data_IF_708954849274
#
_entry.id   IF_708954849274
#
_cell.length_a   1.000
_cell.length_b   1.000
_cell.length_c   1.000
_cell.angle_alpha   90.00
_cell.angle_beta   90.00
_cell.angle_gamma   90.00
#
_symmetry.space_group_name_H-M   'P 1'
#
loop_
_entity.id
_entity.type
_entity.pdbx_description
1 polymer ?
#
# COMPACT_ATOMS: atom_id res chain seq x y z
N UNK A 1 -16.44 -5.70 16.73
CA UNK A 1 -16.91 -6.54 16.23
C UNK A 1 -16.36 -6.99 14.77
N UNK A 2 -16.39 -8.16 14.63
CA UNK A 2 -16.10 -8.78 13.30
C UNK A 2 -17.45 -8.42 12.63
N UNK A 3 -17.68 -7.75 11.48
CA UNK A 3 -18.61 -7.79 10.49
C UNK A 3 -18.48 -8.94 9.77
N UNK A 4 -19.83 -9.73 9.37
CA UNK A 4 -19.58 -10.60 8.34
C UNK A 4 -20.05 -9.66 7.44
N UNK A 5 -19.47 -10.06 5.96
CA UNK A 5 -19.49 -8.83 4.98
C UNK A 5 -20.59 -9.46 4.04
N UNK A 6 -21.20 -10.65 4.03
CA UNK A 6 -21.65 -11.77 3.09
C UNK A 6 -23.28 -11.04 3.83
N UNK A 7 -23.29 -10.59 4.93
CA UNK A 7 -24.76 -10.46 5.39
C UNK A 7 -25.01 -8.88 4.73
N UNK A 8 -26.62 -8.32 5.08
CA UNK A 8 -26.54 -6.85 4.92
C UNK A 8 -26.94 -6.23 4.03
N UNK A 9 -26.94 -4.93 3.60
CA UNK A 9 -26.78 -4.11 2.39
C UNK A 9 -25.75 -3.95 2.32
N UNK A 10 -25.05 -4.14 1.23
CA UNK A 10 -24.00 -4.19 0.53
C UNK A 10 -23.10 -3.07 0.67
N UNK A 11 -24.11 -1.97 -0.05
CA UNK A 11 -23.07 -0.72 0.18
C UNK A 11 -23.37 -0.19 1.02
N UNK A 12 -23.75 -0.16 1.96
CA UNK A 12 -23.25 0.15 3.43
C UNK A 12 -22.19 -0.98 4.12
N UNK A 13 -22.60 -1.88 4.14
CA UNK A 13 -21.01 -2.85 4.47
C UNK A 13 -20.08 -2.36 4.19
N UNK A 14 -19.81 -2.14 2.71
CA UNK A 14 -18.82 -2.24 2.21
C UNK A 14 -17.74 -0.51 2.92
N UNK A 15 -18.87 0.47 2.86
CA UNK A 15 -18.70 1.82 3.00
C UNK A 15 -18.40 1.90 4.31
N UNK A 16 -19.06 1.11 5.18
CA UNK A 16 -18.11 1.17 6.68
C UNK A 16 -17.34 0.27 7.12
N UNK A 17 -17.17 -1.08 6.32
CA UNK A 17 -15.55 -1.21 6.48
C UNK A 17 -14.91 -0.38 5.57
N UNK A 18 -14.90 -0.05 4.71
CA UNK A 18 -13.65 1.12 4.30
C UNK A 18 -13.07 2.36 5.06
N UNK A 19 -14.18 2.90 6.01
CA UNK A 19 -14.55 4.12 6.25
C UNK A 19 -13.04 4.00 7.54
N UNK A 20 -13.19 2.64 8.19
CA UNK A 20 -11.78 3.06 9.43
C UNK A 20 -9.92 2.59 8.63
N UNK A 21 -10.53 2.12 7.67
CA UNK A 21 -9.35 1.77 6.82
C UNK A 21 -8.55 3.31 5.66
N UNK A 22 -9.70 4.07 5.36
CA UNK A 22 -9.24 5.12 4.95
C UNK A 22 -8.69 6.02 6.13
N UNK A 23 -9.47 6.23 7.10
CA UNK A 23 -9.11 6.88 8.19
C UNK A 23 -7.52 6.79 8.94
N UNK A 24 -7.09 5.19 8.50
CA UNK A 24 -6.14 4.88 9.34
C UNK A 24 -4.78 5.39 8.10
N UNK A 25 -4.72 5.30 6.59
CA UNK A 25 -3.91 5.67 6.07
C UNK A 25 -3.80 7.28 6.17
N UNK A 26 -5.19 7.65 5.85
CA UNK A 26 -4.68 9.42 6.12
C UNK A 26 -4.18 9.89 6.98
N UNK A 27 -4.11 9.37 8.81
CA UNK A 27 -4.07 9.61 9.99
C UNK A 27 -2.45 8.95 9.88
N UNK A 28 -1.81 7.74 9.07
CA UNK A 28 -0.52 7.18 8.84
C UNK A 28 0.27 8.73 8.30
N UNK A 29 -0.22 9.21 7.29
CA UNK A 29 -0.06 10.25 6.00
C UNK A 29 0.35 11.21 7.07
N UNK A 30 -0.75 11.66 7.97
CA UNK A 30 -0.46 12.97 8.63
C UNK A 30 0.99 12.50 10.01
N UNK A 31 0.87 11.40 10.57
CA UNK A 31 2.30 11.63 11.39
C UNK A 31 3.34 11.30 10.68
N UNK A 32 3.55 10.65 9.50
CA UNK A 32 5.09 10.54 8.55
C UNK A 32 5.16 12.32 8.61
N UNK A 33 4.69 12.95 8.01
CA UNK A 33 4.46 14.27 8.01
C UNK A 33 4.97 15.44 9.16
N UNK A 34 4.50 14.95 10.24
CA UNK A 34 5.01 15.35 11.67
C UNK A 34 5.96 15.21 11.84
N UNK A 35 6.56 13.51 11.74
CA UNK A 35 7.90 12.95 12.09
C UNK A 35 9.27 13.86 11.00
N UNK A 36 8.59 14.49 9.68
CA UNK A 36 9.34 14.81 8.85
C UNK A 36 9.24 16.03 9.50
N UNK A 37 8.27 16.96 10.08
CA UNK A 37 8.87 18.42 10.18
C UNK A 37 9.67 18.49 11.51
N UNK A 38 9.73 17.69 12.52
CA UNK A 38 10.14 17.15 13.88
C UNK A 38 11.88 17.60 13.13
N UNK A 39 11.67 16.51 12.34
CA UNK A 39 13.55 15.88 12.11
C UNK A 39 14.05 17.84 11.63
N UNK A 40 12.95 17.99 10.49
CA UNK A 40 13.52 18.94 9.58
C UNK A 40 14.11 19.94 10.50
N UNK A 41 13.10 20.59 11.28
CA UNK A 41 13.13 21.96 11.78
C UNK A 41 14.21 21.68 13.90
N UNK A 42 14.19 20.22 14.07
CA UNK A 42 15.04 20.57 15.30
C UNK A 42 16.96 19.71 14.92
N UNK A 43 16.86 18.95 14.16
CA UNK A 43 17.50 18.25 13.51
C UNK A 43 18.56 18.75 12.52
N UNK A 44 18.10 19.92 11.47
CA UNK A 44 18.41 20.33 10.70
C UNK A 44 18.50 19.43 8.97
N UNK A 45 19.22 20.11 8.04
CA UNK A 45 19.29 19.84 6.77
C UNK A 45 19.74 18.66 6.73
N UNK A 46 21.03 18.32 7.06
CA UNK A 46 21.77 16.92 7.30
C UNK A 46 20.78 15.68 7.68
N UNK A 47 20.51 15.86 8.90
CA UNK A 47 19.30 14.99 9.59
C UNK A 47 18.41 15.10 8.44
N UNK A 48 17.14 15.91 8.09
CA UNK A 48 16.23 15.80 6.93
C UNK A 48 16.68 14.55 5.93
N UNK A 49 17.65 14.83 5.41
CA UNK A 49 18.20 14.65 3.67
C UNK A 49 18.63 12.77 4.54
N UNK A 50 19.25 12.48 5.57
CA UNK A 50 19.64 11.49 5.68
C UNK A 50 18.17 10.42 6.22
N UNK A 51 17.00 10.73 6.77
CA UNK A 51 15.56 10.69 7.01
C UNK A 51 14.77 10.50 5.27
N UNK A 52 15.23 11.33 4.66
CA UNK A 52 14.50 10.97 3.75
C UNK A 52 15.07 10.46 2.32
N UNK A 53 16.45 9.92 2.38
CA UNK A 53 17.39 8.96 1.70
C UNK A 53 16.34 7.78 2.03
N UNK A 54 16.18 7.36 3.14
CA UNK A 54 16.12 6.25 4.14
C UNK A 54 14.73 5.67 3.82
N UNK A 55 13.80 6.83 3.56
CA UNK A 55 12.49 7.05 3.37
C UNK A 55 12.09 5.80 2.37
N UNK A 56 12.59 5.88 1.21
CA UNK A 56 12.58 5.47 -0.04
C UNK A 56 13.04 3.93 -0.10
N UNK A 57 14.14 3.81 0.87
CA UNK A 57 14.27 1.79 1.07
C UNK A 57 13.64 1.37 2.17
N UNK A 58 12.82 2.16 2.90
CA UNK A 58 11.97 1.60 3.95
C UNK A 58 10.63 1.26 3.25
N UNK A 59 10.56 2.57 2.42
CA UNK A 59 8.75 2.10 1.54
C UNK A 59 9.14 0.67 0.48
N UNK A 60 9.98 0.78 -0.04
CA UNK A 60 10.38 -0.86 -0.95
C UNK A 60 10.07 -1.45 0.29
N UNK A 61 11.32 -1.81 1.46
CA UNK A 61 11.25 -3.52 1.99
C UNK A 61 9.81 -3.22 2.60
N UNK A 62 9.32 -2.25 2.72
CA UNK A 62 7.42 -2.45 3.65
C UNK A 62 6.57 -3.19 2.68
N UNK A 63 6.80 -2.18 1.32
CA UNK A 63 5.62 -2.89 0.27
C UNK A 63 6.13 -4.55 -0.32
N UNK A 64 7.08 -4.75 0.18
CA UNK A 64 7.75 -6.38 -0.04
C UNK A 64 6.44 -6.89 1.30
N UNK A 65 6.90 -6.03 2.32
CA UNK A 65 5.53 -7.31 3.71
C UNK A 65 4.44 -7.27 3.45
N UNK A 66 3.64 -5.83 3.19
CA UNK A 66 2.32 -5.25 3.18
C UNK A 66 2.21 -6.43 1.48
N UNK A 67 2.65 -6.48 0.79
CA UNK A 67 2.27 -7.36 -0.57
C UNK A 67 2.07 -8.55 -0.02
N UNK A 68 2.43 -9.17 1.08
CA UNK A 68 2.54 -10.60 1.25
C UNK A 68 1.54 -11.08 2.29
N UNK A 69 1.04 -9.96 3.51
CA UNK A 69 0.21 -9.80 4.07
C UNK A 69 -0.76 -9.48 3.59
N UNK A 70 -0.77 -8.66 1.87
CA UNK A 70 -2.32 -8.53 1.37
C UNK A 70 -2.49 -9.86 1.10
N UNK A 71 -1.99 -10.27 0.26
CA UNK A 71 -2.10 -11.39 -0.95
C UNK A 71 -2.93 -12.38 0.42
N UNK A 72 -2.36 -12.87 1.37
CA UNK A 72 -2.92 -13.91 2.06
C UNK A 72 -3.87 -13.36 2.82
N UNK A 73 -4.21 -12.46 2.90
CA UNK A 73 -5.40 -11.71 3.62
C UNK A 73 -6.65 -12.04 2.94
N UNK A 74 -6.36 -12.35 1.47
CA UNK A 74 -7.06 -12.35 0.62
C UNK A 74 -7.62 -14.20 0.70
N UNK A 75 -6.94 -14.65 0.92
CA UNK A 75 -7.40 -16.01 1.44
C UNK A 75 -7.78 -16.32 2.41
N UNK A 76 -7.64 -15.86 3.17
CA UNK A 76 -8.11 -15.45 5.02
C UNK A 76 -9.42 -15.42 4.60
N UNK A 77 -10.16 -13.83 3.56
CA UNK A 77 -11.33 -13.48 3.33
C UNK A 77 -12.09 -14.65 2.66
N UNK A 78 -11.75 -14.97 1.74
CA UNK A 78 -12.14 -16.38 0.81
C UNK A 78 -12.52 -17.48 1.52
N UNK A 79 -11.64 -18.02 2.50
CA UNK A 79 -11.44 -19.17 3.67
C UNK A 79 -12.79 -18.86 4.50
N UNK A 80 -12.88 -17.70 5.34
CA UNK A 80 -13.71 -16.81 6.33
C UNK A 80 -15.14 -16.95 5.54
N UNK A 81 -15.01 -16.38 4.32
CA UNK A 81 -16.63 -16.60 3.58
C UNK A 81 -16.89 -18.45 3.31
N UNK A 82 -15.98 -19.26 3.36
CA UNK A 82 -16.83 -20.19 2.97
C UNK A 82 -17.09 -21.45 4.26
N UNK A 83 -16.89 -20.54 5.14
CA UNK A 83 -16.98 -20.98 6.78
C UNK A 83 -15.83 -22.45 6.85
N UNK A 84 -14.98 -22.45 6.46
CA UNK A 84 -14.08 -23.99 6.36
C UNK A 84 -12.97 -22.89 7.91
N UNK A 85 -12.91 -23.17 8.79
CA UNK A 85 -12.16 -22.60 10.07
C UNK A 85 -10.95 -23.74 10.55
N UNK A 86 -11.03 -24.84 9.38
CA UNK A 86 -9.84 -25.97 9.27
C UNK A 86 -8.97 -25.13 8.28
N UNK A 87 -9.49 -25.12 6.61
CA UNK A 87 -8.39 -24.44 6.18
C UNK A 87 -8.13 -23.00 6.27
N UNK A 88 -8.59 -22.18 6.88
CA UNK A 88 -8.83 -20.98 7.78
C UNK A 88 -7.33 -21.35 8.95
N UNK A 89 -7.56 -22.04 9.41
CA UNK A 89 -6.62 -22.35 10.53
C UNK A 89 -4.97 -22.64 10.30
N UNK A 90 -5.32 -23.72 8.77
CA UNK A 90 -3.93 -23.92 8.39
C UNK A 90 -3.18 -22.99 7.39
N UNK A 91 -4.15 -22.21 6.76
CA UNK A 91 -3.74 -21.10 6.06
C UNK A 91 -3.19 -19.81 7.10
N UNK A 92 -3.87 -19.55 7.75
CA UNK A 92 -3.06 -18.90 8.91
C UNK A 92 -1.87 -19.44 9.45
N UNK A 93 -1.26 -20.53 9.28
CA UNK A 93 -0.17 -21.09 10.11
C UNK A 93 1.01 -21.01 9.14
N UNK A 94 0.07 -21.55 7.76
CA UNK A 94 1.21 -21.20 6.87
C UNK A 94 2.07 -20.37 6.31
N UNK A 95 1.12 -19.44 6.46
CA UNK A 95 1.36 -17.96 5.92
C UNK A 95 2.49 -17.25 7.20
N UNK A 96 1.96 -17.25 8.51
CA UNK A 96 2.49 -16.44 8.65
C UNK A 96 4.20 -17.15 9.15
N UNK A 97 4.39 -18.58 9.01
CA UNK A 97 6.03 -18.88 8.79
C UNK A 97 6.50 -19.04 7.92
N UNK A 98 5.55 -18.59 6.51
CA UNK A 98 6.30 -18.00 5.14
C UNK A 98 6.59 -16.66 5.19
N UNK A 99 5.46 -15.61 5.46
CA UNK A 99 5.89 -14.20 5.47
C UNK A 99 6.98 -14.03 6.70
N UNK A 100 6.88 -14.86 7.97
CA UNK A 100 8.07 -14.64 8.78
C UNK A 100 9.56 -15.03 8.63
N UNK A 101 9.37 -15.95 7.98
CA UNK A 101 10.91 -16.19 6.87
C UNK A 101 11.25 -15.20 5.61
N UNK A 102 10.39 -14.93 5.23
CA UNK A 102 10.33 -13.69 4.28
C UNK A 102 10.70 -12.77 5.26
N UNK A 103 10.56 -12.08 6.10
CA UNK A 103 10.78 -11.10 7.24
C UNK A 103 12.85 -11.30 7.51
N UNK A 104 12.74 -11.95 8.22
CA UNK A 104 14.07 -12.70 8.99
C UNK A 104 14.93 -12.63 7.46
N UNK A 105 14.90 -12.68 6.35
CA UNK A 105 15.42 -12.88 5.34
C UNK A 105 15.57 -11.26 4.94
N UNK A 106 15.10 -10.60 4.47
CA UNK A 106 14.94 -9.68 4.48
C UNK A 106 15.77 -8.63 5.05
N UNK A 107 15.44 -8.34 6.52
CA UNK A 107 15.89 -8.19 7.36
C UNK A 107 17.43 -8.33 7.89
N UNK A 108 17.86 -9.12 7.34
CA UNK A 108 19.24 -10.36 7.82
C UNK A 108 20.12 -9.45 6.10
N UNK A 109 19.40 -9.63 5.22
CA UNK A 109 19.70 -9.00 4.01
C UNK A 109 19.87 -7.63 4.15
N UNK A 110 19.09 -6.83 4.45
CA UNK A 110 19.01 -5.34 4.88
C UNK A 110 20.07 -5.50 5.68
N UNK A 111 20.60 -5.96 6.65
CA UNK A 111 21.74 -5.13 7.24
C UNK A 111 22.99 -5.83 7.00
N UNK A 112 23.32 -6.93 6.40
CA UNK A 112 24.20 -7.39 5.42
C UNK A 112 24.71 -6.42 4.21
N UNK A 113 23.24 -5.72 3.42
CA UNK A 113 23.83 -4.69 2.28
C UNK A 113 23.95 -3.63 2.54
N UNK A 114 24.53 -2.97 4.27
CA UNK A 114 24.05 -1.53 4.41
C UNK A 114 25.05 -1.01 4.13
N UNK A 115 26.30 -1.61 3.53
CA UNK A 115 27.52 -0.44 2.90
C UNK A 115 27.29 -0.39 1.32
N UNK A 116 26.27 -1.63 0.70
CA UNK A 116 26.37 -1.81 -0.54
C UNK A 116 25.18 -0.80 -0.95
N UNK A 117 24.11 -0.60 0.17
CA UNK A 117 23.33 0.80 0.19
C UNK A 117 23.71 1.94 0.14
N UNK A 118 25.00 2.24 0.36
CA UNK A 118 25.72 3.56 0.62
C UNK A 118 25.85 3.76 -0.50
N UNK A 119 26.53 3.06 -1.57
CA UNK A 119 26.73 3.15 -2.74
C UNK A 119 25.86 3.26 -3.75
N UNK A 120 24.71 2.45 -3.47
CA UNK A 120 23.82 2.80 -4.79
C UNK A 120 23.09 3.63 -4.56
N UNK A 121 22.90 3.87 -3.02
CA UNK A 121 21.96 5.12 -2.83
C UNK A 121 23.47 6.82 -3.31
N UNK A 122 24.41 6.21 -3.51
CA UNK A 122 25.46 7.72 -3.79
C UNK A 122 25.31 8.07 -2.51
N UNK A 123 25.28 8.26 -1.24
CA UNK A 123 24.97 8.84 -0.56
C UNK A 123 26.48 9.59 0.29
N UNK A 124 26.45 11.15 0.23
CA UNK A 124 27.62 11.38 1.16
C UNK A 124 27.59 10.98 2.07
N UNK A 125 29.59 11.44 2.00
CA UNK A 125 29.83 10.81 3.53
C UNK A 125 29.64 11.66 4.57
N UNK A 126 29.34 13.06 4.69
CA UNK A 126 28.85 13.59 5.86
C UNK A 126 27.13 13.10 6.26
N UNK A 127 26.55 12.86 5.48
CA UNK A 127 25.30 12.05 5.53
C UNK A 127 25.20 10.78 6.34
N UNK A 128 26.17 9.82 5.69
CA UNK A 128 26.37 8.55 5.94
C UNK A 128 26.37 8.18 7.12
N UNK A 129 26.86 9.34 8.50
CA UNK A 129 26.73 8.18 9.72
C UNK A 129 25.28 8.47 10.36
N UNK A 130 24.31 9.06 9.99
CA UNK A 130 23.19 9.71 10.58
C UNK A 130 22.64 8.54 9.68
N UNK A 131 22.33 8.53 8.45
CA UNK A 131 21.74 8.02 7.43
C UNK A 131 21.84 6.14 8.12
N UNK A 132 23.23 5.61 8.74
CA UNK A 132 23.55 4.56 8.76
C UNK A 132 23.04 4.32 9.97
N UNK A 133 22.96 4.78 11.21
CA UNK A 133 22.47 5.00 12.44
C UNK A 133 20.91 4.92 12.61
N UNK A 134 20.11 5.38 11.37
CA UNK A 134 18.58 6.00 11.09
C UNK A 134 18.42 4.29 10.72
N UNK A 135 19.03 3.85 9.77
CA UNK A 135 18.29 2.63 9.24
C UNK A 135 18.46 1.61 10.25
N UNK A 136 19.95 1.55 11.00
CA UNK A 136 20.35 0.36 11.93
C UNK A 136 18.72 0.24 12.78
N UNK A 137 18.75 1.01 13.58
CA UNK A 137 17.42 1.19 14.26
C UNK A 137 16.09 0.72 13.35
N UNK A 138 16.07 1.40 12.55
CA UNK A 138 14.62 0.96 11.77
C UNK A 138 14.48 -0.34 11.28
N UNK A 139 15.69 -1.04 10.94
CA UNK A 139 15.37 -2.24 10.52
C UNK A 139 15.00 -3.22 11.74
N UNK A 140 15.61 -2.59 12.71
CA UNK A 140 15.30 -3.45 13.82
C UNK A 140 13.73 -3.55 13.72
N UNK A 141 12.63 -2.85 13.71
CA UNK A 141 11.67 -2.47 13.27
C UNK A 141 10.70 -3.19 12.49
N UNK A 142 11.42 -4.03 11.45
CA UNK A 142 10.74 -4.69 9.87
C UNK A 142 9.96 -5.83 10.70
N UNK A 143 10.45 -6.55 12.13
CA UNK A 143 9.27 -7.34 12.86
C UNK A 143 8.35 -6.40 13.33
N UNK A 144 8.14 -5.43 13.64
CA UNK A 144 6.86 -5.25 13.97
C UNK A 144 6.23 -5.05 13.21
N UNK A 145 6.85 -3.78 12.38
CA UNK A 145 6.04 -3.50 10.92
C UNK A 145 5.52 -5.00 10.34
N UNK A 146 6.19 -6.37 10.58
CA UNK A 146 5.29 -7.65 9.91
C UNK A 146 4.33 -7.86 10.73
N UNK A 147 4.84 -7.54 12.18
CA UNK A 147 3.25 -8.37 13.19
C UNK A 147 2.47 -7.61 13.06
N UNK A 148 1.94 -5.89 13.07
CA UNK A 148 1.01 -4.81 12.71
C UNK A 148 0.39 -5.60 10.80
N UNK A 149 1.08 -5.69 10.22
CA UNK A 149 0.43 -5.93 8.75
C UNK A 149 -0.10 -7.16 8.75
N UNK A 150 0.76 -8.04 9.28
CA UNK A 150 0.05 -9.30 9.50
C UNK A 150 -1.27 -9.48 10.59
N UNK A 151 -1.48 -9.25 11.33
CA UNK A 151 -2.51 -9.25 12.48
C UNK A 151 -3.66 -8.23 11.72
N UNK A 152 -3.19 -7.20 11.01
CA UNK A 152 -4.28 -6.05 10.71
C UNK A 152 -4.68 -6.67 9.31
N UNK A 153 -4.36 -7.50 8.24
CA UNK A 153 -4.66 -8.26 7.16
C UNK A 153 -5.53 -9.02 7.62
N UNK A 154 -4.76 -10.05 8.64
CA UNK A 154 -6.04 -10.92 9.17
C UNK A 154 -7.45 -10.75 9.72
N UNK A 155 -7.19 -9.73 10.86
CA UNK A 155 -8.33 -8.87 11.20
C UNK A 155 -9.23 -8.29 9.91
N UNK A 156 -8.81 -7.53 9.07
CA UNK A 156 -9.76 -7.03 7.68
C UNK A 156 -10.19 -8.38 7.19
N UNK A 157 -9.49 -9.15 6.81
CA UNK A 157 -9.88 -10.72 6.25
C UNK A 157 -11.45 -11.17 7.01
N UNK A 158 -11.23 -11.12 8.25
CA UNK A 158 -12.37 -11.20 8.92
C UNK A 158 -13.39 -10.68 8.80
N UNK A 159 -13.58 -9.13 8.29
CA UNK A 159 -14.59 -8.14 8.65
C UNK A 159 -14.02 -6.86 9.84
N UNK A 160 -12.94 -6.96 10.60
CA UNK A 160 -12.67 -5.97 11.19
C UNK A 160 -11.68 -5.28 11.11
N UNK A 161 -12.57 -3.89 11.05
CA UNK A 161 -11.29 -2.67 9.87
C UNK A 161 -10.84 -1.60 11.21
N UNK A 162 -11.53 -1.78 12.41
CA UNK A 162 -11.52 -0.86 13.18
C UNK A 162 -10.27 -1.37 14.30
N UNK A 163 -10.34 -2.14 14.64
CA UNK A 163 -8.82 -2.68 15.65
C UNK A 163 -7.54 -1.92 14.65
N UNK A 164 -7.08 -2.36 13.72
CA UNK A 164 -6.04 -1.79 13.01
C UNK A 164 -6.05 -0.50 12.78
N UNK A 165 -7.16 0.36 12.67
CA UNK A 165 -7.59 1.63 13.10
C UNK A 165 -6.94 2.31 14.37
N UNK A 166 -7.48 1.66 15.34
CA UNK A 166 -7.32 1.88 17.04
C UNK A 166 -5.39 1.77 17.25
N UNK A 167 -5.02 1.16 16.73
CA UNK A 167 -3.08 0.50 17.15
C UNK A 167 -2.62 1.21 16.52
N UNK A 168 -3.16 1.66 15.07
CA UNK A 168 -1.92 2.78 14.31
C UNK A 168 -2.68 4.01 14.82
N UNK A 169 -3.73 4.64 15.22
CA UNK A 169 -3.66 6.00 16.26
C UNK A 169 -3.09 6.25 17.40
N UNK A 170 -2.75 4.61 18.17
CA UNK A 170 -1.73 4.72 19.39
C UNK A 170 -0.77 4.58 18.80
N UNK A 171 -0.13 4.47 17.58
CA UNK A 171 1.56 4.22 16.97
C UNK A 171 1.53 5.75 16.94
N UNK A 172 0.50 6.38 15.92
CA UNK A 172 0.83 7.56 15.84
C UNK A 172 1.12 8.79 16.57
N UNK A 173 0.37 8.87 18.02
CA UNK A 173 0.55 9.55 19.02
C UNK A 173 1.21 9.19 20.03
N UNK A 174 1.87 7.91 19.67
CA UNK A 174 3.04 7.25 20.81
C UNK A 174 4.20 8.02 20.07
N UNK A 175 4.30 7.78 18.68
CA UNK A 175 5.53 8.20 17.97
C UNK A 175 5.57 9.76 18.40
N UNK A 176 4.49 10.38 17.68
CA UNK A 176 5.03 11.96 18.01
C UNK A 176 5.53 12.22 19.50
N UNK A 177 4.78 12.00 20.57
CA UNK A 177 5.10 12.02 21.88
C UNK A 177 6.68 11.42 22.26
N UNK A 178 6.90 10.37 21.77
CA UNK A 178 8.40 9.65 21.53
C UNK A 178 9.10 10.59 20.99
N UNK A 179 8.91 11.00 19.37
CA UNK A 179 9.78 12.04 18.53
C UNK A 179 10.34 13.01 19.32
N UNK A 180 9.11 13.92 20.12
CA UNK A 180 9.69 15.15 20.91
C UNK A 180 10.44 15.15 22.26
N UNK A 181 10.10 14.15 22.43
CA UNK A 181 10.87 13.49 23.92
C UNK A 181 12.33 13.25 23.54
N UNK A 182 12.55 12.72 22.84
CA UNK A 182 13.90 11.67 22.48
C UNK A 182 14.80 13.05 21.26
N UNK A 183 13.97 13.75 20.60
CA UNK A 183 14.45 14.44 19.88
C UNK A 183 15.04 15.74 20.42
N UNK A 184 14.08 16.31 21.30
CA UNK A 184 14.03 17.58 21.76
C UNK A 184 14.59 17.53 23.29
N UNK A 185 14.10 16.36 24.05
CA UNK A 185 13.66 16.72 25.18
C UNK A 185 15.39 15.65 25.72
N UNK A 186 16.33 14.86 25.11
CA UNK A 186 16.97 14.07 25.24
C UNK A 186 18.19 14.43 24.43
N UNK A 187 17.86 15.21 23.54
CA UNK A 187 18.61 15.29 22.49
C UNK A 187 19.00 14.26 21.68
N UNK A 188 18.56 13.30 21.58
CA UNK A 188 19.58 11.70 20.68
C UNK A 188 19.46 11.83 19.12
N UNK A 189 19.14 12.79 18.66
CA UNK A 189 19.30 13.57 17.49
C UNK A 189 18.31 12.03 16.67
N UNK A 190 18.97 12.24 15.27
CA UNK A 190 17.82 10.99 14.05
C UNK A 190 18.12 9.55 14.75
N UNK A 191 19.32 9.28 15.36
CA UNK A 191 18.59 7.79 16.05
C UNK A 191 17.56 7.98 17.30
N UNK A 192 17.11 9.21 17.92
CA UNK A 192 15.85 9.54 18.70
C UNK A 192 14.74 9.28 18.00
N UNK A 193 14.69 10.02 16.37
CA UNK A 193 13.21 9.77 15.62
C UNK A 193 13.15 8.44 15.42
N UNK A 194 14.35 7.43 14.87
CA UNK A 194 14.31 6.01 14.12
C UNK A 194 13.95 5.52 15.48
N UNK A 195 14.91 5.66 16.88
CA UNK A 195 13.89 4.81 18.27
C UNK A 195 12.74 5.13 18.49
N UNK A 196 12.25 6.20 18.46
CA UNK A 196 10.49 6.60 18.51
C UNK A 196 9.57 5.81 17.37
N UNK A 197 9.77 5.86 16.81
CA UNK A 197 9.25 5.04 15.28
C UNK A 197 9.27 3.47 15.65
N UNK A 198 10.16 2.91 15.97
CA UNK A 198 10.23 1.77 16.17
C UNK A 198 9.61 1.29 17.69
N UNK A 199 9.79 2.08 18.55
CA UNK A 199 9.26 1.44 19.71
C UNK A 199 7.41 1.90 19.68
N UNK A 200 7.11 2.82 19.03
CA UNK A 200 5.32 3.19 18.73
C UNK A 200 5.41 1.93 17.58
N UNK A 201 5.95 1.45 16.77
CA UNK A 201 6.15 0.18 16.12
C UNK A 201 5.63 -1.06 16.80
N UNK A 202 6.70 -1.00 17.70
CA UNK A 202 6.52 -2.39 18.67
C UNK A 202 4.72 -2.72 19.18
N UNK A 203 4.60 -1.62 19.88
CA UNK A 203 3.75 -1.25 20.97
C UNK A 203 2.54 -1.47 20.08
N UNK A 204 2.33 -1.32 18.70
CA UNK A 204 1.16 -1.40 17.90
C UNK A 204 1.51 -2.57 17.08
N UNK A 205 2.36 -3.25 16.79
CA UNK A 205 2.43 -4.59 16.30
C UNK A 205 2.47 -5.84 17.05
N UNK A 206 2.66 -5.43 18.67
CA UNK A 206 2.46 -6.56 19.73
C UNK A 206 0.99 -6.70 20.48
N UNK A 207 0.35 -5.18 20.19
CA UNK A 207 -0.76 -4.86 20.77
C UNK A 207 -1.84 -5.49 20.18
N UNK A 208 -1.48 -5.25 18.82
CA UNK A 208 -2.91 -5.92 17.86
C UNK A 208 -2.50 -7.43 17.69
N UNK A 209 -1.51 -7.92 17.90
CA UNK A 209 -1.40 -9.18 17.65
C UNK A 209 -1.93 -10.00 18.95
N UNK A 210 -1.88 -9.32 20.22
CA UNK A 210 -2.59 -9.54 21.52
C UNK A 210 -3.92 -9.74 21.17
N UNK A 211 -4.56 -8.70 21.05
CA UNK A 211 -6.19 -8.39 20.89
C UNK A 211 -6.44 -9.49 19.91
N UNK A 212 -5.47 -9.66 18.71
CA UNK A 212 -6.16 -10.59 18.05
C UNK A 212 -6.28 -12.09 18.39
N UNK A 213 -5.11 -12.42 19.14
CA UNK A 213 -5.34 -13.65 19.75
C UNK A 213 -6.50 -14.05 20.40
N UNK A 214 -6.44 -12.96 21.13
CA UNK A 214 -7.82 -13.09 22.25
C UNK A 214 -9.03 -13.50 21.51
N UNK A 215 -9.03 -12.04 20.45
CA UNK A 215 -10.48 -11.58 19.91
C UNK A 215 -10.53 -13.08 18.78
N UNK A 216 -9.44 -13.84 17.85
CA UNK A 216 -9.90 -14.09 17.36
C UNK A 216 -10.02 -16.04 17.48
N UNK A 217 -10.75 -17.08 18.10
CA UNK A 217 -9.65 -18.27 18.28
C UNK A 217 -9.23 -18.81 17.20
N UNK A 218 -9.48 -18.65 16.06
CA UNK A 218 -9.10 -19.51 14.87
C UNK A 218 -7.24 -19.07 14.48
N UNK A 219 -6.46 -18.14 15.13
CA UNK A 219 -5.05 -17.64 15.05
C UNK A 219 -4.88 -18.54 16.50
N UNK A 220 -5.20 -18.98 17.64
CA UNK A 220 -4.67 -20.06 18.22
C UNK A 220 -3.89 -21.13 17.76
N UNK A 221 -4.39 -21.76 16.11
CA UNK A 221 -3.58 -22.56 15.08
C UNK A 221 -2.20 -21.91 15.43
N UNK A 222 -1.50 -20.96 15.57
CA UNK A 222 -0.78 -20.46 15.25
C UNK A 222 0.48 -21.40 16.54
N UNK A 223 -0.48 -21.36 17.95
CA UNK A 223 0.46 -21.72 18.89
C UNK A 223 0.78 -23.71 18.90
N UNK A 224 -0.49 -24.20 17.48
CA UNK A 224 -0.65 -25.89 17.30
C UNK A 224 0.66 -26.04 16.53
N UNK A 225 0.91 -27.82 16.94
CA UNK A 225 2.10 -28.19 16.35
C UNK A 225 1.40 -29.18 15.42
N UNK A 226 0.61 -29.08 15.04
CA UNK A 226 0.34 -30.20 13.90
C UNK A 226 1.10 -29.63 12.33
N UNK A 227 1.01 -30.62 11.45
CA UNK A 227 2.35 -30.30 10.47
C UNK A 227 1.90 -29.42 9.43
N UNK A 228 2.35 -28.82 8.61
CA UNK A 228 1.73 -27.89 7.76
C UNK A 228 1.87 -28.39 6.68
N UNK A 229 0.65 -28.27 6.02
CA UNK A 229 0.62 -29.33 4.82
C UNK A 229 1.55 -28.33 3.47
N UNK A 230 2.67 -28.99 2.62
CA UNK A 230 2.93 -28.20 1.39
C UNK A 230 2.06 -27.86 0.65
N UNK A 231 1.23 -28.19 0.39
CA UNK A 231 0.38 -27.44 -1.08
C UNK A 231 -0.58 -26.39 -0.54
N UNK A 232 -0.63 -26.47 1.17
CA UNK A 232 -1.49 -25.18 1.72
C UNK A 232 0.41 -24.20 1.86
N UNK A 233 1.12 -24.21 1.84
CA UNK A 233 2.21 -23.79 1.93
C UNK A 233 2.56 -22.58 0.18
N UNK A 234 2.14 -23.76 -0.67
CA UNK A 234 2.05 -23.44 -2.18
C UNK A 234 0.78 -22.61 -2.61
N UNK A 235 -0.40 -23.06 -2.29
CA UNK A 235 -1.40 -22.45 -2.26
C UNK A 235 -1.07 -20.47 -1.77
N UNK A 236 -0.91 -20.69 -0.75
CA UNK A 236 -0.26 -19.19 0.17
C UNK A 236 1.04 -18.45 -0.60
N UNK A 237 2.03 -19.24 -0.61
CA UNK A 237 2.90 -18.61 -1.86
C UNK A 237 2.19 -17.64 -3.21
N UNK A 238 1.70 -18.67 -3.32
CA UNK A 238 0.77 -18.37 -4.95
C UNK A 238 0.10 -16.91 -4.81
N UNK A 239 -0.44 -16.71 -3.78
CA UNK A 239 -1.27 -15.43 -3.30
C UNK A 239 -0.13 -14.27 -2.87
N UNK A 240 0.71 -14.70 -1.92
CA UNK A 240 1.15 -13.68 -1.20
C UNK A 240 2.54 -13.20 -2.30
N UNK A 241 3.12 -13.87 -2.88
CA UNK A 241 4.55 -13.65 -3.85
C UNK A 241 3.61 -13.08 -5.02
N UNK A 242 2.85 -13.51 -5.67
CA UNK A 242 2.13 -12.28 -7.25
C UNK A 242 1.84 -11.14 -6.45
N UNK A 243 0.95 -10.99 -5.09
CA UNK A 243 0.63 -9.34 -4.82
C UNK A 243 1.61 -8.70 -4.14
N UNK A 244 3.09 -9.26 -3.62
CA UNK A 244 4.35 -8.96 -3.74
C UNK A 244 4.75 -8.67 -4.98
N UNK A 245 5.00 -9.30 -6.13
CA UNK A 245 5.38 -8.47 -6.74
C UNK A 245 4.68 -7.58 -7.84
N UNK A 246 3.11 -7.28 -7.20
CA UNK A 246 2.39 -5.97 -7.75
C UNK A 246 3.16 -5.32 -6.97
N UNK A 247 3.15 -5.15 -5.89
CA UNK A 247 3.15 -4.18 -5.30
C UNK A 247 4.93 -3.54 -5.59
N UNK A 248 5.32 -4.42 -5.55
CA UNK A 248 7.25 -4.05 -6.05
C UNK A 248 7.14 -3.61 -7.04
N UNK A 249 6.14 -3.80 -8.19
CA UNK A 249 6.91 -3.51 -9.35
C UNK A 249 5.77 -1.78 -9.65
N UNK A 250 4.92 -1.76 -8.79
CA UNK A 250 4.40 -0.27 -8.75
C UNK A 250 5.56 0.32 -8.08
N UNK A 251 5.94 0.08 -6.60
CA UNK A 251 6.97 1.14 -6.30
C UNK A 251 7.94 1.58 -7.41
N UNK A 252 8.67 0.16 -8.05
CA UNK A 252 9.93 0.37 -9.00
C UNK A 252 9.37 0.98 -9.98
N UNK A 253 8.22 0.93 -10.93
CA UNK A 253 7.41 2.21 -11.86
C UNK A 253 7.69 3.64 -11.34
N UNK A 254 7.25 3.76 -10.56
CA UNK A 254 7.13 5.09 -10.28
C UNK A 254 8.43 5.80 -9.83
N UNK A 255 9.91 4.89 -8.87
CA UNK A 255 11.13 5.47 -8.85
C UNK A 255 11.79 5.43 -10.28
N UNK A 256 11.31 4.71 -11.31
CA UNK A 256 11.91 5.13 -12.77
C UNK A 256 11.28 6.38 -13.22
N UNK A 257 10.13 6.60 -13.05
CA UNK A 257 9.84 8.27 -13.67
C UNK A 257 10.26 9.13 -13.04
N UNK A 258 10.66 9.13 -11.61
CA UNK A 258 11.44 10.67 -11.10
C UNK A 258 12.71 10.32 -11.12
N UNK A 259 13.29 9.26 -11.62
CA UNK A 259 14.72 9.24 -12.63
C UNK A 259 14.71 10.13 -13.42
N UNK A 260 13.50 9.95 -14.77
CA UNK A 260 13.12 10.91 -15.86
C UNK A 260 12.86 12.38 -15.54
N UNK A 261 12.07 12.64 -14.96
CA UNK A 261 11.42 13.67 -14.35
C UNK A 261 12.90 14.70 -13.20
N UNK A 262 13.72 13.72 -12.37
CA UNK A 262 15.15 14.62 -12.41
C UNK A 262 15.80 15.40 -14.09
N UNK A 263 16.17 15.06 -14.58
CA UNK A 263 16.62 15.23 -15.95
C UNK A 263 16.40 16.25 -16.48
N UNK A 264 15.26 16.89 -15.94
CA UNK A 264 14.36 17.75 -16.49
C UNK A 264 15.13 19.20 -16.01
N UNK A 265 15.54 19.05 -14.51
CA UNK A 265 16.47 20.38 -14.10
C UNK A 265 15.26 20.25 -12.45
N UNK A 266 16.27 21.22 -11.36
CA UNK A 266 15.36 21.26 -10.06
C UNK A 266 14.25 22.11 -9.96
N UNK A 267 13.62 22.60 -10.92
CA UNK A 267 12.17 23.84 -10.78
C UNK A 267 11.46 22.08 -11.44
N UNK A 268 11.29 21.45 -12.53
CA UNK A 268 10.54 20.29 -12.80
C UNK A 268 10.59 19.51 -11.69
N UNK A 269 11.60 18.68 -10.76
CA UNK A 269 12.20 17.99 -9.43
C UNK A 269 11.09 18.47 -8.38
N UNK A 270 11.10 19.83 -8.49
CA UNK A 270 10.36 20.46 -7.09
C UNK A 270 8.61 20.82 -7.60
N UNK A 271 8.01 20.45 -8.44
CA UNK A 271 6.96 20.56 -8.86
C UNK A 271 6.46 19.49 -8.71
N UNK A 272 7.05 18.35 -9.34
CA UNK A 272 6.74 16.97 -9.01
C UNK A 272 6.47 16.38 -7.68
N UNK A 273 7.55 16.81 -7.37
CA UNK A 273 8.09 16.59 -5.69
C UNK A 273 6.76 17.03 -4.62
N UNK A 274 6.34 17.84 -5.03
CA UNK A 274 4.96 18.94 -4.38
C UNK A 274 3.78 18.14 -5.12
N UNK A 275 3.40 18.28 -6.47
CA UNK A 275 2.14 17.67 -6.92
C UNK A 275 1.98 16.14 -6.83
N UNK A 276 3.17 15.39 -6.40
CA UNK A 276 3.08 14.14 -6.19
C UNK A 276 1.96 13.81 -4.47
N UNK A 277 3.00 14.49 -4.00
CA UNK A 277 1.73 14.61 -2.34
C UNK A 277 0.51 15.12 -2.56
N UNK A 278 0.05 15.91 -3.35
CA UNK A 278 -0.80 16.28 -3.26
C UNK A 278 -2.13 15.57 -3.81
N UNK A 279 -1.55 14.43 -5.05
CA UNK A 279 -1.84 13.57 -5.96
C UNK A 279 -2.08 12.31 -4.77
N UNK A 280 -0.97 11.80 -4.40
CA UNK A 280 -1.05 10.90 -2.98
C UNK A 280 -2.61 10.91 -2.37
N UNK A 281 -2.85 12.33 -1.38
CA UNK A 281 -3.95 12.43 -0.71
C UNK A 281 -5.24 12.50 -1.64
N UNK A 282 -5.40 12.40 -3.03
CA UNK A 282 -6.69 12.47 -3.98
C UNK A 282 -6.97 11.23 -4.18
N UNK A 283 -6.02 10.07 -4.30
CA UNK A 283 -6.08 8.60 -4.52
C UNK A 283 -6.04 8.00 -3.73
N UNK A 284 -5.47 8.16 -2.12
CA UNK A 284 -5.01 7.37 -1.46
C UNK A 284 -6.41 6.73 -1.05
N UNK A 285 -7.77 7.58 -0.93
CA UNK A 285 -9.05 7.16 -0.11
C UNK A 285 -9.54 5.80 -0.75
N UNK A 286 -9.87 6.14 -2.34
CA UNK A 286 -10.09 5.13 -3.59
C UNK A 286 -8.77 3.78 -3.53
N UNK A 287 -7.61 3.39 -3.63
CA UNK A 287 -7.02 3.07 -3.20
C UNK A 287 -7.48 1.92 -1.99
N UNK A 288 -7.41 2.62 -0.69
CA UNK A 288 -7.90 1.70 0.20
C UNK A 288 -9.71 1.40 0.20
N UNK A 289 -10.40 2.20 -0.49
CA UNK A 289 -11.68 1.66 -0.79
C UNK A 289 -11.27 0.29 -1.57
N UNK A 290 -10.99 0.39 -3.12
CA UNK A 290 -10.84 -0.60 -3.37
C UNK A 290 -10.08 -2.38 -2.61
N UNK A 291 -8.85 -1.65 -1.54
CA UNK A 291 -8.22 -3.27 -0.63
C UNK A 291 -9.94 -3.68 0.26
N UNK A 292 -10.56 -2.51 0.53
CA UNK A 292 -12.08 -3.37 1.19
C UNK A 292 -13.12 -3.73 0.44
N UNK A 293 -13.09 -3.39 -0.83
CA UNK A 293 -13.68 -3.69 -1.51
C UNK A 293 -13.12 -5.48 -2.03
N UNK A 294 -12.08 -5.37 -2.56
CA UNK A 294 -11.39 -6.62 -2.50
C UNK A 294 -11.38 -7.66 -1.30
N UNK A 295 -11.71 -7.14 -0.09
CA UNK A 295 -12.24 -8.18 1.05
C UNK A 295 -13.87 -8.48 0.89
N UNK A 296 -14.72 -7.65 0.25
CA UNK A 296 -16.15 -7.47 0.57
C UNK A 296 -16.20 -8.83 -0.84
N UNK A 297 -15.32 -8.91 -1.62
CA UNK A 297 -15.65 -9.60 -3.04
C UNK A 297 -14.89 -11.16 -2.03
N UNK A 298 -13.70 -11.01 -1.70
CA UNK A 298 -13.45 -12.23 -1.73
C UNK A 298 -14.08 -13.06 -0.66
N UNK A 299 -14.29 -12.47 0.29
CA UNK A 299 -15.70 -13.24 1.65
C UNK A 299 -16.91 -13.73 0.73
N UNK A 300 -17.27 -12.84 -0.19
CA UNK A 300 -18.74 -13.16 -0.80
C UNK A 300 -18.12 -14.22 -2.25
N UNK A 301 -17.13 -14.23 -2.65
CA UNK A 301 -16.71 -15.29 -3.25
C UNK A 301 -16.87 -16.74 -2.62
N UNK A 302 -15.94 -16.90 -1.17
CA UNK A 302 -15.64 -17.51 -0.90
C UNK A 302 -17.39 -18.38 -0.39
N UNK A 303 -18.36 -17.40 -0.32
CA UNK A 303 -19.58 -17.57 -0.07
C UNK A 303 -20.37 -18.31 -0.58
N UNK A 304 -19.99 -18.01 -2.27
CA UNK A 304 -20.81 -18.24 -3.15
C UNK A 304 -22.03 -17.27 -3.76
N UNK A 305 -22.04 -15.96 -3.14
CA UNK A 305 -22.96 -15.23 -3.46
C UNK A 305 -22.89 -13.70 -4.35
N UNK A 306 -22.62 -14.99 -5.74
CA UNK A 306 -22.95 -14.06 -6.89
C UNK A 306 -23.43 -13.20 -7.25
N UNK A 307 -24.80 -13.09 -6.68
CA UNK A 307 -25.69 -11.70 -7.14
C UNK A 307 -25.03 -10.71 -5.97
N UNK A 308 -24.68 -10.59 -4.71
CA UNK A 308 -24.21 -9.66 -3.68
C UNK A 308 -23.03 -9.49 -4.49
N UNK A 309 -21.38 -10.19 -5.08
CA UNK A 309 -21.03 -9.92 -5.86
C UNK A 309 -20.83 -8.96 -6.83
N UNK A 310 -21.89 -9.40 -7.97
CA UNK A 310 -22.58 -8.30 -8.84
C UNK A 310 -22.97 -6.79 -8.66
N UNK A 311 -23.66 -6.97 -7.48
CA UNK A 311 -24.16 -5.39 -6.63
C UNK A 311 -23.07 -4.90 -5.81
N UNK A 312 -22.32 -5.62 -5.22
CA UNK A 312 -20.79 -4.68 -5.02
C UNK A 312 -20.58 -4.29 -5.99
N UNK A 313 -20.13 -4.64 -6.78
CA UNK A 313 -19.29 -4.97 -8.25
C UNK A 313 -20.03 -3.63 -8.90
N UNK A 314 -21.08 -3.07 -9.26
CA UNK A 314 -21.60 -2.24 -9.58
C UNK A 314 -21.82 -1.08 -8.78
N UNK A 315 -21.78 -0.99 -7.37
CA UNK A 315 -22.04 -0.49 -6.59
C UNK A 315 -20.90 0.48 -6.22
N UNK A 316 -19.35 -0.73 -6.03
CA UNK A 316 -18.09 0.00 -5.94
C UNK A 316 -17.55 0.85 -7.06
N UNK A 317 -18.36 0.39 -8.25
CA UNK A 317 -17.61 1.34 -10.02
C UNK A 317 -18.49 2.64 -9.59
N UNK A 318 -19.59 2.82 -9.29
CA UNK A 318 -20.49 4.14 -8.68
C UNK A 318 -19.68 4.94 -8.06
N UNK A 319 -19.53 4.69 -6.94
CA UNK A 319 -19.21 5.00 -5.40
C UNK A 319 -17.75 5.54 -5.77
N UNK A 320 -16.41 4.50 -6.69
CA UNK A 320 -15.76 5.23 -7.22
C UNK A 320 -15.34 6.26 -8.21
N UNK A 321 -16.37 6.24 -8.74
CA UNK A 321 -16.60 7.23 -10.07
C UNK A 321 -17.11 8.65 -9.77
N UNK A 322 -17.54 8.14 -8.54
CA UNK A 322 -18.59 9.75 -8.03
C UNK A 322 -17.39 10.66 -7.50
N UNK A 323 -16.87 9.71 -6.66
CA UNK A 323 -15.63 10.33 -5.65
C UNK A 323 -14.74 10.72 -6.71
N UNK A 324 -14.10 10.36 -7.56
CA UNK A 324 -13.04 10.54 -8.25
C UNK A 324 -13.41 11.40 -9.28
N UNK A 325 -14.50 11.75 -9.55
CA UNK A 325 -14.95 12.72 -9.85
C UNK A 325 -15.02 13.90 -9.37
N UNK A 326 -15.35 13.91 -8.20
CA UNK A 326 -15.53 15.00 -7.41
C UNK A 326 -14.32 15.49 -6.62
N UNK A 327 -13.37 14.54 -6.55
CA UNK A 327 -11.98 14.44 -6.36
C UNK A 327 -10.81 15.46 -7.32
N UNK A 328 -11.48 15.16 -8.89
CA UNK A 328 -10.72 15.82 -10.03
C UNK A 328 -10.84 17.09 -10.08
N UNK A 329 -12.21 17.65 -9.98
CA UNK A 329 -13.10 19.13 -9.90
C UNK A 329 -12.55 19.65 -8.60
N UNK A 330 -12.32 19.09 -7.66
CA UNK A 330 -11.76 19.88 -6.70
C UNK A 330 -10.09 20.34 -7.13
N UNK A 331 -9.79 18.63 -6.80
CA UNK A 331 -8.06 19.24 -7.50
C UNK A 331 -8.04 20.56 -8.93
N UNK A 332 -8.97 20.17 -9.87
CA UNK A 332 -8.22 20.73 -10.87
C UNK A 332 -8.43 22.40 -10.95
N UNK A 333 -9.64 22.26 -10.39
CA UNK A 333 -10.03 24.34 -9.80
C UNK A 333 -9.43 24.47 -8.54
N UNK A 334 -8.69 23.98 -7.66
CA UNK A 334 -7.91 24.52 -6.37
C UNK A 334 -6.03 23.59 -6.94
N UNK A 335 -5.69 23.70 -8.21
CA UNK A 335 -4.56 22.84 -8.24
C UNK A 335 -3.41 24.35 -8.07
N UNK A 336 -3.32 25.39 -8.11
CA UNK A 336 -2.78 26.59 -7.76
C UNK A 336 -2.73 26.72 -6.42
N UNK A 337 -3.58 26.91 -5.47
CA UNK A 337 -3.93 26.77 -3.97
C UNK A 337 -3.31 25.94 -3.36
N UNK A 338 -3.09 24.59 -4.14
CA UNK A 338 -2.79 23.20 -3.18
C UNK A 338 -1.21 23.18 -3.59
N UNK A 339 -0.73 23.81 -4.63
CA UNK A 339 0.79 23.98 -4.83
C UNK A 339 1.04 24.74 -3.98
N UNK A 340 0.46 25.89 -3.87
CA UNK A 340 1.15 27.10 -2.82
C UNK A 340 1.02 26.53 -1.43
N UNK A 341 0.52 25.38 -0.69
CA UNK A 341 0.98 25.04 0.67
C UNK A 341 2.38 24.61 0.57
N UNK A 342 3.17 24.18 -0.58
CA UNK A 342 4.13 23.15 -1.13
C UNK A 342 5.31 24.20 -1.53
N UNK A 343 5.02 25.30 -2.30
CA UNK A 343 5.73 25.86 -2.76
C UNK A 343 5.65 27.67 -2.39
N UNK A 344 6.55 28.74 -2.43
CA UNK A 344 6.70 29.97 -2.11
C UNK A 344 6.47 30.74 -3.29
N UNK A 345 5.54 31.56 -3.19
CA UNK A 345 4.50 31.89 -4.23
C UNK A 345 5.28 32.96 -5.45
N UNK A 346 6.49 32.89 -5.10
CA UNK A 346 7.63 33.67 -6.27
C UNK A 346 8.10 32.41 -7.23
N UNK A 347 7.86 31.43 -6.88
CA UNK A 347 8.22 30.14 -7.76
C UNK A 347 7.36 30.06 -8.62
N UNK A 348 7.47 31.22 -9.65
CA UNK A 348 6.36 31.09 -10.81
C UNK A 348 5.99 29.72 -11.57
N UNK A 349 7.70 29.26 -11.86
CA UNK A 349 7.75 28.21 -13.09
C UNK A 349 7.15 26.99 -12.21
N UNK A 350 7.88 27.06 -11.36
CA UNK A 350 7.53 25.53 -10.42
C UNK A 350 6.17 25.21 -10.05
N UNK A 351 5.45 26.44 -9.81
CA UNK A 351 3.73 26.30 -9.41
C UNK A 351 3.28 26.02 -10.85
N UNK A 352 3.41 26.76 -12.00
CA UNK A 352 2.88 26.35 -13.20
C UNK A 352 2.97 25.07 -13.87
N UNK A 353 4.26 24.08 -13.75
CA UNK A 353 4.26 22.78 -13.85
C UNK A 353 3.66 21.97 -12.81
N UNK A 354 3.56 22.30 -11.54
CA UNK A 354 2.69 21.34 -10.95
C UNK A 354 1.39 21.64 -11.09
N UNK A 355 0.80 22.60 -11.31
CA UNK A 355 -0.58 23.22 -11.89
C UNK A 355 -0.37 22.27 -13.00
N UNK A 356 -0.20 22.40 -14.08
CA UNK A 356 -0.19 21.39 -15.44
C UNK A 356 -0.39 20.09 -15.01
N UNK A 357 0.88 19.43 -13.89
CA UNK A 357 0.64 18.19 -13.82
C UNK A 357 -0.49 17.61 -13.01
N UNK A 358 -0.82 18.33 -12.44
CA UNK A 358 -2.46 18.16 -11.52
C UNK A 358 -3.41 18.14 -12.60
N UNK A 359 -3.34 19.03 -13.66
CA UNK A 359 -4.82 19.04 -14.45
C UNK A 359 -4.61 18.09 -15.00
N UNK A 360 -3.44 17.80 -15.75
CA UNK A 360 -3.05 16.37 -16.31
C UNK A 360 -3.90 15.24 -15.79
N UNK A 361 -2.98 14.63 -14.70
CA UNK A 361 -3.44 13.41 -13.93
C UNK A 361 -4.82 13.74 -13.05
N UNK A 362 -4.79 14.71 -12.67
CA UNK A 362 -6.25 15.16 -11.59
C UNK A 362 -7.52 14.78 -12.59
N UNK A 363 -7.44 14.77 -14.17
CA UNK A 363 -8.65 14.76 -14.67
C UNK A 363 -9.05 13.45 -14.98
N UNK A 364 -7.95 12.72 -14.75
CA UNK A 364 -8.06 10.92 -15.05
C UNK A 364 -8.16 10.38 -13.75
N UNK A 365 -8.16 10.54 -12.87
CA UNK A 365 -8.64 10.20 -11.43
C UNK A 365 -9.36 8.71 -11.38
N UNK A 366 -10.29 8.61 -12.35
CA UNK A 366 -11.64 7.89 -12.45
C UNK A 366 -10.66 6.59 -13.12
N UNK A 367 -9.84 6.42 -13.93
CA UNK A 367 -9.06 5.35 -14.56
C UNK A 367 -8.20 5.18 -12.96
N UNK A 368 -7.28 5.99 -12.58
CA UNK A 368 -6.93 5.13 -11.49
C UNK A 368 -7.62 4.22 -10.15
N UNK A 369 -8.99 5.01 -10.02
CA UNK A 369 -10.03 4.38 -9.12
C UNK A 369 -10.42 2.94 -9.84
N UNK A 370 -10.50 3.25 -11.40
CA UNK A 370 -11.13 1.52 -11.43
C UNK A 370 -10.06 0.66 -11.73
N UNK A 371 -8.48 1.12 -11.62
CA UNK A 371 -7.69 0.33 -11.94
C UNK A 371 -7.48 -0.27 -10.38
N UNK A 372 -7.57 0.20 -9.48
CA UNK A 372 -7.70 0.03 -8.01
C UNK A 372 -8.73 -1.13 -7.73
N UNK A 373 -10.19 -1.13 -8.16
CA UNK A 373 -10.70 -1.84 -8.17
C UNK A 373 -10.61 -2.97 -8.82
N UNK A 374 -9.91 -3.26 -9.91
CA UNK A 374 -9.63 -4.20 -10.94
C UNK A 374 -8.52 -5.27 -10.10
N UNK A 375 -7.36 -4.79 -9.40
CA UNK A 375 -6.52 -5.23 -8.59
C UNK A 375 -7.21 -5.96 -7.40
N UNK A 376 -8.49 -5.01 -6.70
CA UNK A 376 -8.94 -5.76 -5.42
C UNK A 376 -9.76 -7.04 -6.25
N UNK A 377 -10.62 -6.64 -7.17
CA UNK A 377 -11.27 -7.51 -7.99
C UNK A 377 -10.69 -9.10 -8.22
N UNK A 378 -9.19 -9.22 -9.30
CA UNK A 378 -9.11 -10.14 -9.19
C UNK A 378 -8.21 -10.43 -8.41
N UNK A 379 -7.49 -10.45 -6.98
CA UNK A 379 -7.11 -10.77 -6.21
C UNK A 379 -8.39 -11.97 -5.53
N UNK A 380 -9.62 -10.81 -5.23
CA UNK A 380 -10.45 -11.50 -4.33
C UNK A 380 -11.08 -12.57 -5.20
N UNK A 381 -11.21 -12.96 -6.57
CA UNK A 381 -11.78 -13.92 -7.29
C UNK A 381 -10.38 -15.35 -7.46
N UNK A 382 -9.84 -15.17 -6.54
CA UNK A 382 -8.69 -15.85 -6.63
C UNK A 382 -7.69 -16.11 -8.01
N UNK A 383 -8.03 -14.77 -8.80
CA UNK A 383 -6.77 -14.57 -10.08
C UNK A 383 -5.69 -13.16 -9.95
N UNK A 384 -4.96 -13.67 -8.17
CA UNK A 384 -3.90 -12.09 -8.29
C UNK A 384 -2.86 -12.51 -9.41
N UNK A 385 -2.65 -13.29 -10.45
CA UNK A 385 -1.26 -12.58 -11.52
C UNK A 385 -2.44 -11.89 -12.53
N UNK A 386 -3.63 -11.93 -12.40
CA UNK A 386 -4.41 -10.53 -13.84
C UNK A 386 -4.00 -9.12 -12.66
N UNK A 387 -3.75 -9.22 -11.35
CA UNK A 387 -3.38 -7.79 -11.03
C UNK A 387 -1.70 -7.89 -11.08
N UNK A 388 -0.85 -9.06 -11.15
CA UNK A 388 0.69 -8.67 -11.61
C UNK A 388 0.13 -8.06 -13.08
N UNK A 389 -0.33 -8.58 -14.23
CA UNK A 389 -0.39 -8.34 -15.66
C UNK A 389 -0.88 -7.15 -15.70
N UNK A 390 -1.70 -6.19 -14.73
CA UNK A 390 -2.82 -5.24 -15.23
C UNK A 390 -1.65 -4.30 -14.46
N UNK A 391 -0.77 -4.21 -13.80
CA UNK A 391 0.43 -3.59 -13.15
C UNK A 391 1.30 -3.50 -14.35
N UNK A 392 1.68 -4.87 -14.63
CA UNK A 392 2.94 -4.25 -15.58
C UNK A 392 2.59 -3.61 -17.17
N UNK A 393 0.96 -3.79 -17.23
CA UNK A 393 0.77 -3.28 -18.22
C UNK A 393 0.37 -1.63 -17.85
N UNK A 394 -0.02 -1.27 -16.77
CA UNK A 394 -0.29 0.37 -16.34
C UNK A 394 1.62 1.02 -16.17
N UNK A 395 2.57 0.40 -15.76
CA UNK A 395 3.56 0.85 -15.00
C UNK A 395 4.51 0.41 -16.17
N UNK A 396 4.90 -0.91 -17.41
CA UNK A 396 5.42 -0.72 -18.33
C UNK A 396 5.12 0.07 -19.23
N UNK A 397 3.77 0.75 -19.53
CA UNK A 397 3.27 1.49 -20.85
C UNK A 397 4.11 2.93 -20.26
N UNK A 398 3.73 3.18 -19.18
CA UNK A 398 3.56 4.45 -18.51
C UNK A 398 5.34 4.56 -18.76
N UNK A 399 6.22 3.80 -18.40
CA UNK A 399 7.59 4.23 -18.23
C UNK A 399 7.92 4.12 -19.58
N UNK A 400 7.46 3.28 -20.77
CA UNK A 400 7.95 3.43 -21.93
C UNK A 400 7.23 4.76 -22.97
N UNK A 401 5.96 4.91 -22.36
CA UNK A 401 5.77 6.39 -23.27
C UNK A 401 6.27 7.30 -22.93
N UNK A 402 6.69 7.37 -21.21
CA UNK A 402 7.47 8.50 -20.68
C UNK A 402 8.63 9.03 -21.26
N UNK A 403 9.55 8.13 -21.67
CA UNK A 403 10.48 8.57 -22.57
C UNK A 403 10.52 8.91 -23.72
N UNK A 404 9.41 7.88 -24.78
CA UNK A 404 9.60 8.42 -26.25
C UNK A 404 7.96 9.65 -25.85
N UNK A 405 7.48 9.96 -25.31
CA UNK A 405 6.16 11.25 -25.47
C UNK A 405 7.44 12.47 -25.02
N UNK A 406 8.20 11.85 -23.84
CA UNK A 406 9.18 13.01 -23.56
C UNK A 406 10.38 13.71 -24.06
N UNK A 407 10.48 13.37 -25.08
CA UNK A 407 11.30 13.08 -26.44
C UNK A 407 10.78 13.94 -27.15
N UNK A 408 9.34 13.93 -27.75
CA UNK A 408 8.68 14.78 -28.79
C UNK A 408 8.24 16.40 -27.67
N UNK A 409 7.62 15.85 -27.36
CA UNK A 409 6.76 17.07 -26.10
C UNK A 409 7.07 17.29 -24.97
N UNK A 410 8.55 17.12 -24.62
CA UNK A 410 9.19 18.04 -23.04
C UNK A 410 8.40 16.40 -21.77
N UNK A 411 8.22 17.40 -20.78
CA UNK A 411 7.95 17.03 -19.58
C UNK A 411 6.38 16.70 -19.43
N UNK A 412 5.86 17.44 -20.34
CA UNK A 412 4.52 17.23 -20.71
C UNK A 412 3.91 15.48 -21.00
N UNK A 413 4.77 15.13 -21.99
CA UNK A 413 5.04 13.55 -22.38
C UNK A 413 4.74 12.71 -20.99
N UNK A 414 5.68 13.49 -19.80
CA UNK A 414 6.23 12.49 -18.88
C UNK A 414 4.54 12.69 -18.23
N UNK A 415 3.76 13.24 -18.16
CA UNK A 415 2.62 13.40 -17.15
C UNK A 415 1.76 13.38 -17.88
N UNK A 416 1.43 12.48 -19.45
CA UNK A 416 0.30 12.28 -20.22
C UNK A 416 0.39 10.53 -20.06
N UNK A 417 2.00 10.31 -20.28
CA UNK A 417 1.91 8.58 -19.61
C UNK A 417 1.62 8.50 -18.68
N UNK A 418 1.09 8.44 -18.02
CA UNK A 418 0.59 7.98 -16.64
C UNK A 418 -1.13 7.98 -16.94
N UNK A 419 -1.89 8.46 -17.78
CA UNK A 419 -2.96 7.91 -17.53
C UNK A 419 -3.68 7.31 -18.55
N UNK A 420 -2.53 7.38 -19.53
CA UNK A 420 -2.85 6.30 -20.78
C UNK A 420 -1.69 5.26 -20.09
N UNK A 421 -1.30 4.78 -19.51
CA UNK A 421 -1.08 3.17 -19.02
C UNK A 421 -1.93 2.92 -18.03
N UNK A 422 -2.88 3.93 -17.44
CA UNK A 422 -4.17 3.63 -16.74
C UNK A 422 -5.43 2.94 -17.60
N UNK A 423 -5.40 3.30 -18.61
CA UNK A 423 -6.49 3.50 -19.77
C UNK A 423 -6.46 2.22 -20.14
N UNK A 424 -5.18 2.05 -20.77
CA UNK A 424 -4.44 0.33 -21.41
C UNK A 424 -4.70 -1.00 -20.28
N UNK A 425 -4.38 -0.68 -19.23
CA UNK A 425 -4.66 -1.61 -18.02
C UNK A 425 -6.23 -1.86 -17.89
N UNK A 426 -6.81 -0.53 -17.98
CA UNK A 426 -8.25 -0.57 -17.41
C UNK A 426 -9.14 -1.42 -18.58
N UNK A 427 -9.06 -0.94 -19.52
CA UNK A 427 -9.49 -1.41 -20.79
C UNK A 427 -9.32 -3.13 -20.84
N UNK A 428 -7.88 -3.74 -20.81
CA UNK A 428 -7.40 -5.00 -20.60
C UNK A 428 -8.03 -5.63 -19.50
N UNK A 429 -8.07 -4.85 -18.20
CA UNK A 429 -9.25 -5.56 -17.06
C UNK A 429 -10.77 -5.67 -17.51
N UNK A 430 -10.99 -4.94 -17.62
CA UNK A 430 -12.78 -4.58 -18.05
C UNK A 430 -13.27 -5.82 -19.37
N UNK A 431 -12.13 -5.91 -20.33
CA UNK A 431 -12.51 -6.90 -21.41
C UNK A 431 -11.97 -8.03 -20.78
N UNK A 432 -11.46 -8.56 -19.83
CA UNK A 432 -10.66 -9.82 -19.58
C UNK A 432 -11.96 -9.99 -18.64
N UNK A 433 -12.81 -9.11 -17.51
CA UNK A 433 -13.58 -9.39 -16.97
C UNK A 433 -14.90 -10.25 -17.58
N UNK A 434 -15.21 -8.91 -18.71
CA UNK A 434 -16.50 -9.46 -19.36
C UNK A 434 -16.02 -11.21 -20.62
N UNK A 435 -15.07 -11.33 -20.68
CA UNK A 435 -14.82 -12.60 -21.37
C UNK A 435 -15.28 -13.65 -20.54
N UNK A 436 -14.28 -13.53 -19.21
CA UNK A 436 -14.42 -14.48 -18.06
C UNK A 436 -15.18 -14.36 -17.10
N UNK A 437 -16.25 -13.84 -17.02
CA UNK A 437 -16.78 -13.10 -15.80
C UNK A 437 -17.99 -14.20 -15.13
N UNK A 438 -18.22 -15.34 -16.26
CA UNK A 438 -19.42 -16.48 -15.66
C UNK A 438 -17.79 -17.36 -14.88
N UNK A 439 -16.46 -18.09 -15.48
CA UNK A 439 -15.83 -18.61 -14.36
C UNK A 439 -15.17 -18.06 -13.67
N UNK A 440 -15.18 -16.20 -13.75
CA UNK A 440 -14.40 -15.82 -12.55
C UNK A 440 -15.39 -15.82 -11.16
N UNK A 441 -16.65 -15.40 -11.42
CA UNK A 441 -17.89 -15.37 -10.62
C UNK A 441 -18.25 -16.77 -9.82
N UNK A 442 -18.14 -17.78 -10.54
CA UNK A 442 -18.31 -19.50 -10.26
C UNK A 442 -17.16 -19.87 -9.07
N UNK A 443 -17.67 -19.77 -8.31
CA UNK A 443 -16.41 -20.42 -7.33
C UNK A 443 -16.43 -22.16 -7.76
N UNK A 444 -15.90 -22.35 -8.37
CA UNK A 444 -15.67 -24.03 -8.41
C UNK A 444 -14.35 -24.86 -7.79
N UNK A 445 -14.30 -25.83 -6.79
CA UNK A 445 -13.07 -26.33 -6.16
C UNK A 445 -12.21 -26.23 -7.20
N UNK A 446 -12.80 -27.11 -8.18
CA UNK A 446 -11.70 -27.00 -9.76
C UNK A 446 -10.18 -25.99 -9.69
N UNK A 447 -10.56 -24.45 -9.37
CA UNK A 447 -10.17 -23.23 -9.29
C UNK A 447 -9.08 -23.40 -7.88
N UNK A 448 -9.25 -24.14 -7.04
CA UNK A 448 -8.18 -24.51 -6.01
C UNK A 448 -7.32 -25.61 -6.34
N UNK A 449 -7.57 -26.78 -6.96
CA UNK A 449 -7.04 -27.71 -7.00
C UNK A 449 -6.21 -27.60 -8.51
N UNK A 450 -6.30 -26.53 -9.65
CA UNK A 450 -5.09 -26.22 -9.92
C UNK A 450 -4.15 -25.78 -9.93
N UNK A 451 -3.40 -25.72 -8.41
CA UNK A 451 -2.24 -25.17 -7.77
C UNK A 451 -1.78 -26.31 -7.20
N UNK A 452 -2.30 -27.74 -7.16
CA UNK A 452 -2.28 -28.93 -6.65
C UNK A 452 -1.40 -29.87 -7.66
N UNK A 453 -1.40 -29.45 -8.88
CA UNK A 453 -0.66 -29.83 -10.44
C UNK A 453 0.64 -29.54 -10.69
#
# INVERSE_FOLDING_TARGET
MNKDLTRGPVMRSMLWFALPMILGNLLQQCYNIADTLIVGRFLGKTALAAVGSSFSLMTFLTSILLGLCMGSGALFSIRFGQRDETALKESVRASFVLILGATLLLNGLAFACLDLIKSFLQVPDDVWGDMRAYIAIVFAGIFATFLYNYFASYLRAVGNSVVPLVFLAVSAVLNIALDLWFVIGLNFGVAGAAGATVIAQYVSGIGIMICALIKCPQLRALCSRSPIHASRIREIAGYSILTCVQQSVMNLGILMVQGLVNSFGAAVMAAFAAAVKIDAFAYMPVQDFGNAFSTFIAQNYGAGKQERIRKGLKGAVLVSVVFCVIVSAFVFVFAKPLMLLFVEAGETEIIAEGVRYLHIEGAFYCGIGCLFLLYGLYRAVAKPGMSVVLTVISLGTRVVLAYLLSAVIGVTGIWWSVPIGWFLADVTGVVYYFIHKEKLLHFGESNLKRTES
#
